data_IF_103947813473
#
_entry.id   IF_103947813473
#
_cell.length_a   1.000
_cell.length_b   1.000
_cell.length_c   1.000
_cell.angle_alpha   90.00
_cell.angle_beta   90.00
_cell.angle_gamma   90.00
#
_symmetry.space_group_name_H-M   'P 1'
#
loop_
_entity.id
_entity.type
_entity.pdbx_description
1 polymer ?
#
# COMPACT_ATOMS: atom_id res chain seq x y z
N UNK A 1 8.91 -3.22 -13.26
CA UNK A 1 7.58 -2.73 -13.50
C UNK A 1 6.76 -4.27 -14.50
N UNK A 2 7.46 -5.45 -14.99
CA UNK A 2 6.65 -6.61 -15.23
C UNK A 2 5.66 -6.98 -13.93
N UNK A 3 6.29 -7.26 -12.62
CA UNK A 3 5.99 -8.24 -11.54
C UNK A 3 5.25 -7.18 -10.68
N UNK A 4 5.08 -6.20 -11.19
CA UNK A 4 4.11 -5.39 -10.08
C UNK A 4 3.13 -5.15 -11.14
N UNK A 5 3.06 -6.07 -12.77
CA UNK A 5 1.71 -5.54 -12.92
C UNK A 5 1.61 -4.16 -13.91
N UNK A 6 2.54 -3.64 -14.08
CA UNK A 6 2.52 -2.18 -14.76
C UNK A 6 2.84 -1.94 -16.21
N UNK A 7 3.36 -3.16 -17.02
CA UNK A 7 3.98 -3.71 -18.08
C UNK A 7 3.10 -4.21 -18.54
N UNK A 8 2.40 -5.53 -17.88
CA UNK A 8 1.81 -6.91 -18.31
C UNK A 8 0.60 -6.48 -17.33
N UNK A 9 -0.58 -5.69 -17.59
CA UNK A 9 -2.04 -5.61 -16.90
C UNK A 9 -2.16 -6.64 -16.21
N UNK A 10 -3.00 -6.86 -15.06
CA UNK A 10 -3.46 -8.13 -14.16
C UNK A 10 -4.91 -8.10 -15.02
N UNK A 11 -5.26 -9.29 -14.99
CA UNK A 11 -7.33 -9.47 -15.50
C UNK A 11 -7.95 -8.97 -14.51
N UNK A 12 -7.45 -8.90 -13.21
CA UNK A 12 -8.63 -8.63 -11.82
C UNK A 12 -7.86 -8.29 -10.63
N UNK A 13 -8.61 -8.57 -9.63
CA UNK A 13 -8.54 -7.71 -8.38
C UNK A 13 -7.31 -9.07 -7.78
N UNK A 14 -7.51 -10.25 -8.25
CA UNK A 14 -7.05 -11.22 -7.07
C UNK A 14 -5.42 -11.72 -7.54
N UNK A 15 -5.42 -11.50 -8.62
CA UNK A 15 -4.60 -11.47 -9.91
C UNK A 15 -3.58 -10.19 -9.37
N UNK A 16 -3.78 -9.01 -9.46
CA UNK A 16 -2.96 -8.32 -8.98
C UNK A 16 -2.61 -8.10 -7.36
N UNK A 17 -3.11 -8.57 -5.99
CA UNK A 17 -2.80 -8.62 -5.14
C UNK A 17 -2.44 -9.68 -4.59
N UNK A 18 -2.23 -10.38 -5.57
CA UNK A 18 -1.41 -11.91 -5.64
C UNK A 18 0.01 -11.90 -6.36
N UNK A 19 0.18 -10.44 -6.93
CA UNK A 19 1.55 -10.21 -7.57
C UNK A 19 1.87 -8.79 -6.38
N UNK A 20 1.40 -7.50 -6.24
CA UNK A 20 1.58 -7.01 -5.43
C UNK A 20 1.84 -6.56 -3.95
N UNK A 21 1.15 -7.73 -3.61
CA UNK A 21 0.60 -8.08 -2.11
C UNK A 21 -0.63 -7.40 -1.52
N UNK A 22 -0.04 -6.01 -2.01
CA UNK A 22 -1.32 -5.36 -1.05
C UNK A 22 -0.50 -3.61 -1.71
N UNK A 23 -2.24 -3.01 -1.84
CA UNK A 23 -1.95 -1.79 -1.98
C UNK A 23 -2.24 -0.78 -0.89
N UNK A 24 -1.52 0.72 -0.53
CA UNK A 24 -1.77 1.42 0.83
C UNK A 24 -2.89 1.83 0.15
N UNK A 25 -4.20 1.90 1.20
CA UNK A 25 -5.63 2.24 1.21
C UNK A 25 -5.94 3.06 2.17
N UNK A 26 -5.11 4.19 2.73
CA UNK A 26 -5.28 5.18 3.34
C UNK A 26 -6.26 6.39 2.75
N UNK A 27 -6.24 6.73 1.79
CA UNK A 27 -6.70 7.03 0.57
C UNK A 27 -7.34 6.51 -0.37
N UNK A 28 -8.69 5.85 -0.30
CA UNK A 28 -9.43 5.39 -1.58
C UNK A 28 -9.08 5.59 -3.07
N UNK A 29 -9.45 6.99 -2.86
CA UNK A 29 -8.94 7.24 -4.50
C UNK A 29 -7.77 6.56 -5.24
N UNK A 30 -6.69 7.16 -4.24
CA UNK A 30 -5.26 6.96 -5.04
C UNK A 30 -5.03 5.53 -4.67
N UNK A 31 -5.68 4.58 -3.93
CA UNK A 31 -6.05 3.10 -4.04
C UNK A 31 -6.35 2.41 -5.36
N UNK A 32 -7.50 2.64 -6.11
CA UNK A 32 -8.09 2.91 -6.95
C UNK A 32 -7.15 3.31 -8.37
N UNK A 33 -6.55 4.42 -7.90
CA UNK A 33 -5.54 4.95 -9.43
C UNK A 33 -4.41 3.67 -9.56
N UNK A 34 -3.85 3.01 -8.54
CA UNK A 34 -2.74 2.33 -8.20
C UNK A 34 -3.62 1.10 -8.96
N UNK A 35 -4.84 0.88 -8.43
CA UNK A 35 -5.36 -0.74 -9.35
C UNK A 35 -5.10 -0.14 -10.85
N UNK A 36 -5.97 0.74 -10.90
CA UNK A 36 -6.08 1.21 -12.73
C UNK A 36 -5.14 1.18 -13.41
N UNK A 37 -3.84 1.66 -12.73
CA UNK A 37 -2.55 1.77 -13.48
C UNK A 37 -1.91 0.37 -13.80
N UNK A 38 -2.30 -0.97 -13.17
CA UNK A 38 -2.20 -2.49 -13.43
C UNK A 38 -3.51 -3.22 -13.90
N UNK A 39 -4.66 -2.39 -14.57
CA UNK A 39 -5.53 -3.14 -15.12
C UNK A 39 -6.84 -3.32 -14.74
N UNK A 40 -6.82 -3.16 -13.15
CA UNK A 40 -8.44 -3.06 -12.55
C UNK A 40 -8.90 -2.28 -12.48
N UNK A 41 -9.83 -1.96 -12.71
CA UNK A 41 -11.08 -1.06 -12.85
C UNK A 41 -12.08 -0.78 -11.00
N UNK A 42 -12.35 -2.08 -10.90
CA UNK A 42 -13.22 -2.14 -9.54
C UNK A 42 -12.36 -3.27 -8.76
N UNK A 43 -12.76 -2.87 -7.13
CA UNK A 43 -11.96 -3.77 -6.45
C UNK A 43 -13.35 -4.02 -5.26
N UNK A 44 -14.14 -4.75 -6.37
CA UNK A 44 -14.82 -5.53 -6.11
C UNK A 44 -14.99 -7.27 -5.91
N UNK A 45 -13.81 -7.95 -5.31
CA UNK A 45 -13.48 -9.05 -4.98
C UNK A 45 -13.15 -9.33 -3.36
N UNK A 46 -12.47 -10.15 -2.97
CA UNK A 46 -12.05 -10.54 -1.78
C UNK A 46 -11.60 -9.83 -1.19
N UNK A 47 -11.59 -8.46 -1.31
CA UNK A 47 -9.86 -7.33 -1.11
C UNK A 47 -11.13 -6.91 0.62
N UNK A 48 -9.86 -6.95 1.64
CA UNK A 48 -10.09 -6.77 2.87
C UNK A 48 -9.20 -5.12 2.92
N UNK A 49 -9.96 -3.99 3.47
CA UNK A 49 -9.25 -2.90 4.10
C UNK A 49 -8.69 -2.98 5.35
N UNK A 50 -7.81 -2.77 5.70
CA UNK A 50 -7.55 -2.78 7.32
C UNK A 50 -6.12 -2.58 7.28
N UNK A 51 -5.26 -2.17 8.52
CA UNK A 51 -3.99 -1.49 8.94
C UNK A 51 -3.11 -2.78 9.28
N UNK A 52 -1.86 -2.59 7.99
CA UNK A 52 -1.14 -3.53 8.00
C UNK A 52 0.14 -2.85 8.09
N UNK A 53 1.02 -3.44 6.55
CA UNK A 53 2.33 -2.59 6.57
C UNK A 53 2.38 -1.36 7.35
N UNK A 54 3.33 -0.96 8.11
CA UNK A 54 3.84 0.22 8.61
C UNK A 54 2.67 0.70 9.30
N UNK A 55 2.03 0.42 9.70
CA UNK A 55 0.75 0.87 10.75
C UNK A 55 -0.21 1.67 9.30
N UNK A 56 -0.25 1.47 8.60
CA UNK A 56 -1.10 2.44 7.66
C UNK A 56 -2.26 1.18 6.83
N UNK A 57 -3.51 1.95 6.74
CA UNK A 57 -4.85 1.06 5.94
C UNK A 57 -3.99 0.41 4.87
N UNK A 58 -4.48 -0.45 4.36
CA UNK A 58 -3.65 -1.25 3.10
C UNK A 58 -5.24 -2.47 2.34
N UNK A 59 -5.33 -2.62 1.40
CA UNK A 59 -6.03 -3.47 0.75
C UNK A 59 -5.45 -4.59 0.42
N UNK A 60 -6.00 -5.60 1.41
CA UNK A 60 -5.46 -7.34 0.89
C UNK A 60 -6.80 -8.02 0.43
N UNK A 61 -5.76 -9.41 0.29
CA UNK A 61 -7.16 -10.54 -0.12
C UNK A 61 -6.86 -11.18 1.12
N UNK A 62 -8.50 -11.40 0.84
CA UNK A 62 -8.88 -12.13 2.35
C UNK A 62 -8.00 -13.04 2.76
N UNK A 63 -7.78 -14.56 1.87
CA UNK A 63 -6.35 -15.50 1.98
C UNK A 63 -5.12 -14.88 2.31
N UNK A 64 -4.76 -13.48 2.69
CA UNK A 64 -3.79 -13.00 3.28
C UNK A 64 -3.61 -12.35 4.59
N UNK A 65 -4.71 -12.43 5.29
CA UNK A 65 -4.99 -11.74 6.35
C UNK A 65 -4.22 -12.41 7.63
N UNK A 66 -3.53 -13.11 7.41
CA UNK A 66 -2.56 -13.60 8.47
C UNK A 66 -1.35 -12.80 8.71
N UNK A 67 -1.23 -11.92 7.31
CA UNK A 67 -0.42 -10.83 8.00
C UNK A 67 -0.36 -10.06 8.91
N UNK A 68 -1.89 -9.64 8.99
CA UNK A 68 -2.46 -8.77 10.12
C UNK A 68 -1.73 -9.26 11.54
N UNK A 69 -1.71 -10.36 12.12
CA UNK A 69 -1.62 -10.81 13.14
C UNK A 69 0.00 -11.12 13.34
N UNK A 70 0.89 -11.45 12.20
CA UNK A 70 1.84 -11.39 12.29
C UNK A 70 2.55 -10.01 12.23
N UNK A 71 2.03 -9.05 12.25
CA UNK A 71 2.34 -7.55 12.13
C UNK A 71 1.80 -6.88 13.68
N UNK A 72 0.96 -7.47 13.74
CA UNK A 72 0.07 -6.83 15.19
C UNK A 72 0.91 -6.83 16.75
N UNK A 73 2.31 -7.53 17.01
CA UNK A 73 3.06 -6.95 18.06
C UNK A 73 3.81 -5.82 18.17
N UNK A 74 4.34 -5.39 16.55
CA UNK A 74 5.70 -4.32 16.67
C UNK A 74 4.13 -3.43 16.77
N UNK A 75 2.96 -2.93 15.86
CA UNK A 75 2.08 -1.89 16.07
C UNK A 75 1.64 -1.59 17.23
N UNK A 76 0.88 -2.93 17.65
CA UNK A 76 0.54 -2.70 18.73
C UNK A 76 1.30 -2.22 20.35
N UNK A 77 2.53 -2.78 20.07
CA UNK A 77 3.67 -2.20 21.12
C UNK A 77 4.42 -0.92 21.36
N UNK A 78 4.28 -0.50 19.32
CA UNK A 78 4.64 0.94 18.85
C UNK A 78 3.46 1.83 19.60
N UNK A 79 2.49 1.97 19.61
CA UNK A 79 1.51 2.68 20.26
C UNK A 79 0.79 2.79 21.34
N UNK A 80 1.68 1.99 21.77
CA UNK A 80 1.39 1.55 23.66
C UNK A 80 1.67 3.18 24.34
N UNK A 81 2.29 3.95 24.48
CA UNK A 81 2.94 4.81 25.11
C UNK A 81 1.70 6.43 24.52
N UNK A 82 1.28 6.28 23.20
CA UNK A 82 0.25 6.70 22.99
C UNK A 82 -0.48 6.91 23.48
N UNK A 83 -1.32 5.55 23.39
CA UNK A 83 -2.96 4.79 23.97
C UNK A 83 -2.78 4.85 25.36
N UNK A 84 -1.37 4.71 26.01
CA UNK A 84 -1.64 5.65 27.59
C UNK A 84 -1.83 6.81 27.79
N UNK A 85 -1.50 7.61 27.02
CA UNK A 85 -1.60 9.15 27.43
C UNK A 85 -3.14 9.55 26.92
N UNK A 86 -3.69 8.67 26.25
CA UNK A 86 -5.02 9.05 25.87
C UNK A 86 -6.07 8.55 27.28
N UNK A 87 -5.50 7.79 28.13
CA UNK A 87 -6.52 7.15 28.72
C UNK A 87 -6.18 5.82 28.20
N UNK A 88 -6.41 4.99 27.08
CA UNK A 88 -6.67 3.67 26.91
C UNK A 88 -5.49 2.54 27.50
N UNK A 89 -5.54 3.01 28.60
CA UNK A 89 -4.82 1.57 29.20
C UNK A 89 -5.04 0.20 28.42
N UNK A 90 -4.18 -0.73 28.55
CA UNK A 90 -4.39 -2.21 28.24
C UNK A 90 -5.16 -3.07 28.67
N UNK A 91 -6.02 -2.90 29.64
CA UNK A 91 -6.87 -3.66 30.25
C UNK A 91 -8.29 -2.96 29.46
N UNK A 92 -8.88 -1.22 29.33
CA UNK A 92 -9.27 -0.44 28.58
C UNK A 92 -9.37 -1.20 27.17
N UNK A 93 -8.54 -1.22 26.71
CA UNK A 93 -8.29 -1.69 24.98
C UNK A 93 -8.38 -3.35 25.35
N UNK A 94 -8.18 -4.32 26.16
CA UNK A 94 -8.40 -5.95 25.94
C UNK A 94 -10.34 -6.09 26.14
N UNK A 95 -10.86 -4.79 27.10
CA UNK A 95 -12.27 -4.89 27.46
C UNK A 95 -12.67 -4.38 26.31
N UNK A 96 -12.40 -3.70 25.73
CA UNK A 96 -13.16 -2.99 24.53
C UNK A 96 -12.97 -4.04 23.11
N UNK A 97 -12.09 -4.77 22.93
CA UNK A 97 -12.12 -5.56 22.12
C UNK A 97 -13.27 -6.99 21.80
N UNK A 98 -14.05 -7.19 22.63
CA UNK A 98 -15.12 -7.82 22.90
C UNK A 98 -16.52 -6.97 22.49
N UNK A 99 -16.23 -5.80 23.41
CA UNK A 99 -17.22 -4.42 23.29
C UNK A 99 -17.69 -4.30 21.71
N UNK A 100 -16.47 -4.26 20.84
CA UNK A 100 -16.55 -4.17 19.62
C UNK A 100 -17.28 -4.99 18.58
N UNK A 101 -17.07 -6.32 19.17
CA UNK A 101 -17.60 -7.26 18.61
C UNK A 101 -19.24 -7.33 18.67
N UNK A 102 -19.78 -6.97 20.09
CA UNK A 102 -21.27 -6.77 20.59
C UNK A 102 -21.46 -5.63 19.32
N UNK A 103 -21.22 -4.63 19.56
CA UNK A 103 -21.72 -2.94 18.65
C UNK A 103 -21.75 -3.16 17.18
N UNK A 104 -20.41 -3.94 16.55
CA UNK A 104 -20.60 -4.12 15.50
C UNK A 104 -21.32 -4.47 14.67
N UNK A 105 -22.57 -4.46 14.70
CA UNK A 105 -23.51 -5.50 14.11
C UNK A 105 -23.72 -5.19 12.40
N UNK A 106 -22.98 -4.17 11.65
CA UNK A 106 -23.40 -3.56 10.48
C UNK A 106 -22.17 -2.47 10.03
N UNK A 107 -22.03 -2.07 9.17
CA UNK A 107 -21.14 -1.07 8.44
C UNK A 107 -21.46 0.54 9.57
N UNK A 108 -20.35 1.03 10.34
CA UNK A 108 -20.60 2.19 10.99
C UNK A 108 -19.15 3.40 11.03
N UNK A 109 -20.47 4.61 11.03
CA UNK A 109 -19.12 5.19 11.34
C UNK A 109 -18.72 5.59 12.17
N UNK A 110 -17.52 6.59 12.68
CA UNK A 110 -16.69 6.66 14.03
C UNK A 110 -17.60 7.17 15.22
N UNK A 111 -18.46 8.09 14.62
CA UNK A 111 -19.35 8.66 16.03
C UNK A 111 -20.03 7.88 16.59
N UNK A 112 -21.06 6.96 15.60
CA UNK A 112 -21.90 5.99 15.92
C UNK A 112 -20.88 4.55 16.56
N UNK A 113 -20.00 4.13 16.42
CA UNK A 113 -19.09 3.05 16.74
C UNK A 113 -18.56 3.72 18.74
N UNK A 114 -18.55 4.97 18.27
CA UNK A 114 -18.54 5.77 19.45
C UNK A 114 -19.03 5.94 20.73
N UNK A 115 -20.03 6.15 20.23
CA UNK A 115 -21.61 6.79 21.27
C UNK A 115 -22.38 4.77 21.49
N UNK A 116 -22.21 3.95 20.80
CA UNK A 116 -22.25 2.33 20.80
C UNK A 116 -21.63 1.91 22.05
N UNK A 117 -19.87 2.14 21.92
CA UNK A 117 -19.46 1.84 22.81
C UNK A 117 -19.48 2.49 24.11
N UNK A 118 -19.82 3.65 24.44
CA UNK A 118 -20.45 4.27 25.64
C UNK A 118 -21.67 3.45 26.21
N UNK A 119 -22.70 3.07 25.41
CA UNK A 119 -23.91 2.45 26.09
C UNK A 119 -23.22 0.76 26.51
N UNK A 120 -22.24 -0.06 26.30
CA UNK A 120 -21.90 -0.99 26.67
C UNK A 120 -20.69 -0.63 27.96
N UNK A 121 -20.35 0.59 28.50
CA UNK A 121 -19.49 0.78 29.18
C UNK A 121 -17.99 1.03 28.79
N UNK A 122 -17.68 1.25 27.63
CA UNK A 122 -16.45 2.04 27.29
C UNK A 122 -16.81 3.38 26.67
N UNK A 123 -16.76 4.23 27.79
CA UNK A 123 -16.79 5.87 27.12
C UNK A 123 -15.46 6.47 26.53
N UNK A 124 -15.67 6.95 25.57
CA UNK A 124 -14.62 7.85 25.43
C UNK A 124 -14.87 9.12 24.62
N UNK A 125 -13.87 10.45 24.92
CA UNK A 125 -13.78 11.51 24.24
C UNK A 125 -14.23 11.49 22.88
N UNK A 126 -15.03 11.80 22.32
CA UNK A 126 -15.00 11.95 20.59
C UNK A 126 -14.29 13.34 20.38
N UNK A 127 -14.04 13.94 20.94
CA UNK A 127 -13.04 15.09 20.69
C UNK A 127 -11.71 15.24 20.56
N UNK A 128 -11.50 13.69 21.52
CA UNK A 128 -9.75 13.55 21.67
C UNK A 128 -10.00 12.39 20.49
N UNK A 129 -8.12 12.28 20.35
CA UNK A 129 -7.66 11.64 19.77
C UNK A 129 -7.87 9.47 19.93
N UNK A 130 -8.19 9.69 21.16
CA UNK A 130 -8.46 7.76 21.88
C UNK A 130 -9.29 7.27 20.88
N UNK A 131 -10.24 7.60 20.31
CA UNK A 131 -11.60 6.77 19.43
C UNK A 131 -10.44 6.18 17.91
N UNK A 132 -9.93 6.77 17.31
CA UNK A 132 -8.87 6.96 16.32
C UNK A 132 -8.20 5.86 16.81
N UNK A 133 -7.49 6.01 17.69
CA UNK A 133 -6.46 5.32 18.30
C UNK A 133 -6.72 3.38 19.02
N UNK A 134 -7.69 3.51 19.78
CA UNK A 134 -9.13 2.03 20.09
C UNK A 134 -9.05 1.46 18.68
N UNK A 135 -9.59 2.15 17.96
CA UNK A 135 -9.72 1.78 16.31
C UNK A 135 -9.36 1.11 15.64
N UNK A 136 -7.64 1.64 15.72
CA UNK A 136 -6.18 1.24 14.95
C UNK A 136 -6.23 -0.21 16.01
N UNK A 137 -6.14 0.17 17.08
CA UNK A 137 -5.49 -1.07 18.25
C UNK A 137 -6.31 -2.28 17.40
N UNK A 138 -7.67 -2.08 17.68
CA UNK A 138 -9.11 -3.29 17.20
C UNK A 138 -8.39 -3.87 15.89
N UNK A 139 -8.26 -3.30 14.90
CA UNK A 139 -7.44 -3.65 13.49
C UNK A 139 -6.39 -4.23 13.71
N UNK A 140 -5.86 -3.94 14.28
CA UNK A 140 -4.41 -4.94 14.49
C UNK A 140 -4.60 -6.06 15.29
N UNK A 141 -5.60 -6.01 16.18
CA UNK A 141 -6.17 -7.30 17.05
C UNK A 141 -7.00 -8.12 16.12
N UNK A 142 -7.31 -7.91 14.82
CA UNK A 142 -7.77 -8.53 13.86
C UNK A 142 -9.81 -8.48 14.09
N UNK A 143 -10.31 -7.27 14.80
CA UNK A 143 -11.30 -7.09 15.10
C UNK A 143 -12.07 -6.73 14.45
N UNK A 144 -11.45 -5.51 13.52
CA UNK A 144 -12.46 -4.59 12.91
C UNK A 144 -12.09 -4.18 11.20
N UNK A 145 -12.23 -4.25 9.96
CA UNK A 145 -11.73 -3.63 9.00
C UNK A 145 -12.41 -1.86 9.28
N UNK A 146 -12.12 -1.36 7.76
CA UNK A 146 -12.45 -0.06 7.21
C UNK A 146 -13.24 0.05 5.68
N UNK A 147 -14.56 -0.07 5.77
CA UNK A 147 -14.96 -0.14 4.47
C UNK A 147 -14.33 1.23 3.23
N UNK A 148 -14.90 0.94 2.27
CA UNK A 148 -14.13 2.27 0.95
C UNK A 148 -15.01 3.54 1.55
N UNK A 149 -16.04 3.05 1.61
CA UNK A 149 -16.36 4.64 2.40
C UNK A 149 -16.29 5.05 3.95
N UNK A 150 -15.10 4.45 4.18
CA UNK A 150 -14.86 4.69 5.70
C UNK A 150 -15.50 4.48 7.17
N UNK A 151 -16.75 3.41 6.40
CA UNK A 151 -17.14 3.20 8.02
C UNK A 151 -16.46 2.04 8.55
N UNK A 152 -16.67 1.67 9.98
CA UNK A 152 -16.29 0.17 10.64
C UNK A 152 -16.95 -0.88 10.34
N UNK A 153 -16.50 -1.41 10.25
CA UNK A 153 -17.22 -3.34 9.55
C UNK A 153 -16.29 -4.41 10.90
N UNK A 154 -16.94 -5.45 11.35
CA UNK A 154 -16.39 -6.17 12.07
C UNK A 154 -15.62 -7.29 11.11
N UNK A 155 -14.30 -7.55 11.60
CA UNK A 155 -13.54 -8.35 10.81
C UNK A 155 -13.76 -9.65 11.68
N UNK A 156 -13.26 -10.70 10.88
CA UNK A 156 -12.79 -12.19 11.49
C UNK A 156 -11.68 -12.46 11.13
N UNK A 157 -10.56 -12.63 11.50
CA UNK A 157 -9.21 -13.64 10.72
C UNK A 157 -9.08 -14.94 11.75
N UNK A 158 -9.41 -15.66 10.66
CA UNK A 158 -9.74 -17.59 11.01
C UNK A 158 -8.11 -17.87 10.37
N UNK A 159 -6.98 -17.34 10.56
CA UNK A 159 -6.13 -17.93 10.21
C UNK A 159 -4.07 -17.52 11.40
N UNK A 160 -3.91 -18.58 11.46
CA UNK A 160 -2.46 -17.71 12.39
C UNK A 160 -1.82 -17.46 11.24
N UNK A 161 -0.53 -16.66 11.89
CA UNK A 161 -0.10 -15.95 11.02
C UNK A 161 1.33 -16.53 10.65
N UNK A 162 1.71 -16.54 9.43
CA UNK A 162 2.84 -17.30 8.65
C UNK A 162 4.24 -17.04 9.13
N UNK A 163 5.07 -17.19 8.89
CA UNK A 163 6.58 -16.89 9.23
C UNK A 163 6.83 -15.68 8.35
N UNK A 164 7.56 -14.86 8.84
CA UNK A 164 8.14 -13.46 8.43
C UNK A 164 8.67 -13.66 7.01
N UNK A 165 9.35 -14.97 6.69
CA UNK A 165 10.25 -15.47 5.61
C UNK A 165 8.94 -15.58 4.21
N UNK A 166 7.49 -16.26 4.76
CA UNK A 166 6.38 -16.02 3.66
C UNK A 166 5.84 -14.59 3.39
N UNK A 167 6.18 -13.45 4.17
CA UNK A 167 5.97 -12.17 3.66
C UNK A 167 7.40 -11.61 2.93
N UNK A 168 8.79 -12.16 3.12
CA UNK A 168 9.61 -11.89 2.76
C UNK A 168 9.87 -12.21 0.65
N UNK A 169 9.34 -13.82 1.00
CA UNK A 169 9.41 -13.98 -0.43
C UNK A 169 8.13 -13.35 -1.53
N UNK A 170 7.28 -13.15 -0.51
CA UNK A 170 5.86 -12.73 -1.45
C UNK A 170 6.45 -10.59 -1.78
N UNK A 171 7.18 -9.92 -0.70
CA UNK A 171 7.31 -8.96 -1.24
C UNK A 171 8.93 -9.19 -2.03
N UNK A 172 9.72 -9.90 -2.03
CA UNK A 172 10.66 -10.04 -3.38
C UNK A 172 10.23 -10.76 -4.58
N UNK A 173 9.22 -11.51 -4.67
CA UNK A 173 7.97 -11.35 -6.04
C UNK A 173 7.81 -10.02 -6.74
N UNK A 174 7.39 -9.13 -5.78
CA UNK A 174 6.88 -7.74 -6.62
C UNK A 174 8.15 -7.05 -6.98
N UNK A 175 9.08 -6.79 -5.81
CA UNK A 175 9.61 -5.66 -5.77
C UNK A 175 11.30 -6.42 -5.94
N UNK A 176 11.38 -7.47 -5.85
CA UNK A 176 12.91 -7.73 -6.55
C UNK A 176 13.58 -6.97 -7.59
N UNK A 177 15.18 -6.67 -7.93
CA UNK A 177 15.48 -7.15 -6.48
C UNK A 177 15.52 -5.74 -5.47
N UNK A 178 15.58 -6.26 -4.03
CA UNK A 178 15.90 -5.36 -3.47
C UNK A 178 16.02 -5.60 -1.96
N UNK A 179 16.42 -5.34 -0.85
CA UNK A 179 17.69 -5.28 0.12
C UNK A 179 16.58 -5.66 1.25
N UNK A 180 16.90 -6.55 2.67
CA UNK A 180 16.05 -6.31 3.82
C UNK A 180 15.65 -5.01 4.31
N UNK A 181 16.74 -4.01 4.04
CA UNK A 181 16.74 -2.57 4.21
C UNK A 181 15.12 -2.21 3.74
N UNK A 182 14.80 -2.15 2.36
CA UNK A 182 13.48 -1.84 1.86
C UNK A 182 12.77 -2.84 2.31
N UNK A 183 12.53 -3.97 2.60
CA UNK A 183 11.84 -4.68 3.34
C UNK A 183 11.65 -4.39 4.67
N UNK A 184 12.28 -4.04 5.37
CA UNK A 184 12.01 -3.38 6.48
C UNK A 184 11.06 -1.69 6.69
N UNK A 185 11.87 -1.34 5.76
CA UNK A 185 11.03 -0.19 5.58
C UNK A 185 9.56 -0.10 4.91
N UNK A 186 9.58 -1.12 3.91
CA UNK A 186 8.28 -1.65 3.38
C UNK A 186 7.18 -2.36 4.23
N UNK A 187 7.61 -3.09 5.22
CA UNK A 187 6.97 -3.89 6.33
C UNK A 187 6.62 -3.16 7.61
N UNK A 188 7.76 -2.17 7.44
CA UNK A 188 7.58 -1.42 9.25
C UNK A 188 8.02 -2.49 10.50
N UNK A 189 8.48 -3.64 10.23
CA UNK A 189 9.11 -4.14 10.75
C UNK A 189 10.95 -4.23 11.17
N UNK A 190 10.77 -4.22 12.82
CA UNK A 190 12.02 -3.86 13.08
C UNK A 190 12.99 -4.65 12.36
N UNK A 191 14.57 -4.10 11.80
CA UNK A 191 15.55 -4.77 11.18
C UNK A 191 16.27 -5.76 11.65
N UNK A 192 16.22 -5.79 13.39
CA UNK A 192 16.84 -6.76 14.13
C UNK A 192 16.09 -7.95 13.94
N UNK A 193 14.95 -8.10 13.49
CA UNK A 193 14.37 -9.97 13.61
C UNK A 193 14.65 -10.27 12.11
N UNK A 194 15.40 -9.05 10.82
CA UNK A 194 15.33 -9.66 9.71
C UNK A 194 16.43 -10.09 9.01
N UNK A 195 17.45 -10.04 9.71
CA UNK A 195 19.30 -10.55 9.78
C UNK A 195 19.28 -11.62 8.87
N UNK A 196 18.22 -12.63 9.34
CA UNK A 196 18.73 -13.95 9.00
C UNK A 196 17.56 -14.21 8.00
N UNK A 197 16.87 -13.24 7.22
CA UNK A 197 15.96 -13.47 5.77
C UNK A 197 16.83 -14.61 5.45
N UNK A 198 16.25 -15.44 4.50
CA UNK A 198 16.79 -16.22 3.57
C UNK A 198 17.31 -15.77 2.08
N UNK A 199 18.68 -15.97 0.86
CA UNK A 199 18.39 -15.30 -0.23
C UNK A 199 17.28 -16.14 -0.83
N UNK A 200 16.70 -15.48 -1.29
CA UNK A 200 15.01 -15.98 -2.41
C UNK A 200 16.24 -15.64 -3.50
N UNK A 201 15.78 -16.99 -4.66
CA UNK A 201 16.19 -16.27 -5.62
C UNK A 201 15.06 -15.82 -6.61
N UNK A 202 15.51 -14.17 -7.32
CA UNK A 202 14.84 -13.40 -7.84
C UNK A 202 14.22 -13.70 -9.35
N UNK A 203 15.64 -14.63 -10.18
CA UNK A 203 15.28 -15.54 -11.25
C UNK A 203 13.95 -16.30 -11.44
N UNK A 204 13.69 -17.17 -10.11
CA UNK A 204 12.91 -18.52 -9.49
C UNK A 204 11.30 -17.57 -9.70
N UNK A 205 11.62 -16.36 -9.71
CA UNK A 205 9.71 -15.91 -9.95
C UNK A 205 9.32 -15.72 -11.48
N UNK A 206 10.63 -15.67 -12.46
CA UNK A 206 10.02 -16.24 -13.62
C UNK A 206 10.97 -15.43 -14.52
N UNK A 207 12.27 -15.97 -15.19
CA UNK A 207 12.04 -15.57 -16.61
C UNK A 207 10.45 -16.13 -17.43
N UNK A 208 10.13 -14.99 -18.08
CA UNK A 208 8.81 -14.93 -18.81
C UNK A 208 9.47 -13.90 -20.31
N UNK A 209 10.12 -14.55 -21.05
CA UNK A 209 10.63 -14.22 -22.75
C UNK A 209 12.36 -14.16 -22.38
N UNK A 210 13.06 -15.61 -22.53
CA UNK A 210 13.76 -15.54 -23.23
C UNK A 210 15.42 -14.97 -23.06
N UNK A 211 15.70 -13.89 -22.33
CA UNK A 211 17.10 -13.42 -22.03
C UNK A 211 17.54 -13.91 -20.27
N UNK A 212 18.41 -15.05 -20.47
CA UNK A 212 19.03 -15.29 -19.91
C UNK A 212 20.09 -14.43 -19.32
N UNK A 213 20.52 -13.60 -18.13
CA UNK A 213 21.83 -12.75 -17.98
C UNK A 213 22.16 -12.92 -16.16
N UNK A 214 23.09 -13.36 -15.96
CA UNK A 214 23.62 -13.57 -14.40
C UNK A 214 23.52 -12.09 -13.85
N UNK A 215 22.66 -12.18 -12.61
CA UNK A 215 22.84 -10.80 -11.71
C UNK A 215 23.09 -10.92 -10.42
N UNK A 216 24.74 -12.20 -10.02
CA UNK A 216 25.19 -12.19 -8.86
C UNK A 216 26.19 -10.73 -8.32
N UNK A 217 25.52 -10.62 -7.04
CA UNK A 217 26.43 -9.30 -6.57
C UNK A 217 26.27 -8.04 -7.38
N UNK A 218 26.29 -7.14 -5.80
CA UNK A 218 26.26 -5.39 -5.72
C UNK A 218 26.87 -4.96 -7.15
N UNK A 219 25.80 -3.85 -7.58
CA UNK A 219 26.75 -3.17 -9.06
C UNK A 219 27.00 -4.10 -10.29
N UNK A 220 26.00 -4.45 -11.26
CA UNK A 220 26.51 -5.16 -12.14
C UNK A 220 25.25 -5.35 -13.07
N UNK A 221 24.88 -4.64 -14.15
CA UNK A 221 23.97 -5.07 -15.29
C UNK A 221 22.60 -5.46 -15.06
N UNK A 222 21.76 -4.64 -15.15
CA UNK A 222 20.42 -5.09 -15.78
C UNK A 222 20.58 -4.66 -17.09
N UNK A 223 20.70 -5.86 -17.43
CA UNK A 223 20.95 -5.93 -19.51
C UNK A 223 19.88 -5.12 -19.97
N UNK A 224 20.37 -3.80 -20.48
CA UNK A 224 19.29 -3.28 -21.26
C UNK A 224 18.15 -3.31 -22.00
N UNK A 225 17.34 -4.07 -21.70
CA UNK A 225 15.72 -4.62 -22.81
C UNK A 225 15.92 -3.17 -22.99
N UNK A 226 16.04 -2.95 -24.74
CA UNK A 226 15.63 -1.41 -25.11
C UNK A 226 14.55 -1.14 -24.22
N UNK A 227 14.30 0.24 -24.62
CA UNK A 227 12.97 0.71 -24.32
C UNK A 227 11.81 0.12 -24.98
N UNK A 228 11.16 -0.26 -23.81
CA UNK A 228 9.82 -0.62 -24.15
C UNK A 228 8.48 0.27 -24.57
N UNK A 229 8.63 1.68 -24.31
CA UNK A 229 7.59 2.40 -24.52
C UNK A 229 6.93 2.51 -23.49
N UNK A 230 6.76 2.15 -22.47
CA UNK A 230 5.70 1.21 -21.46
C UNK A 230 5.57 3.08 -20.79
N UNK A 231 4.42 3.31 -20.64
CA UNK A 231 4.32 4.70 -19.46
C UNK A 231 3.04 4.37 -18.83
N UNK A 232 3.19 4.97 -17.28
CA UNK A 232 2.28 4.69 -16.21
C UNK A 232 2.11 5.96 -15.53
N UNK A 233 0.97 6.81 -15.47
CA UNK A 233 0.39 7.60 -14.86
C UNK A 233 0.06 7.10 -13.43
N UNK A 234 0.85 7.24 -12.59
CA UNK A 234 0.76 6.85 -11.28
C UNK A 234 0.08 7.90 -9.98
N UNK A 235 -0.43 7.34 -9.29
CA UNK A 235 -0.89 8.17 -8.21
C UNK A 235 -0.24 8.17 -6.89
N UNK A 236 -0.38 9.31 -6.38
CA UNK A 236 0.01 9.04 -4.38
C UNK A 236 0.02 7.71 -4.01
N UNK A 237 0.90 7.71 -3.02
CA UNK A 237 1.29 6.26 -2.20
C UNK A 237 1.10 5.30 -3.09
N UNK A 238 1.68 5.12 -4.45
CA UNK A 238 1.65 4.12 -5.42
C UNK A 238 2.45 2.93 -4.80
N UNK A 239 2.66 2.10 -4.80
CA UNK A 239 3.69 0.52 -4.73
C UNK A 239 5.35 0.15 -4.93
N UNK A 240 4.97 1.26 -6.61
CA UNK A 240 5.99 1.35 -7.08
C UNK A 240 7.07 1.86 -6.36
N UNK A 241 7.24 2.79 -5.80
CA UNK A 241 8.44 3.54 -5.17
C UNK A 241 7.71 3.33 -3.72
N UNK A 242 6.80 3.05 -3.38
CA UNK A 242 6.60 2.94 -1.57
C UNK A 242 7.12 2.03 -0.87
N UNK A 243 7.50 0.73 -2.08
CA UNK A 243 7.88 -0.85 -1.99
C UNK A 243 9.07 -0.49 -1.48
N UNK A 244 10.06 0.79 -1.50
CA UNK A 244 11.28 0.71 -1.60
C UNK A 244 11.85 1.42 -0.48
N UNK A 245 12.97 1.40 0.14
CA UNK A 245 13.91 2.79 1.13
C UNK A 245 14.46 3.23 0.01
N UNK A 246 14.99 2.66 -0.65
CA UNK A 246 16.24 3.44 -1.50
C UNK A 246 15.36 3.32 -2.74
N UNK A 247 14.96 4.36 -3.73
CA UNK A 247 14.53 4.41 -4.49
C UNK A 247 15.55 4.91 -5.66
N UNK A 248 16.88 4.98 -5.83
CA UNK A 248 17.73 6.09 -6.81
C UNK A 248 17.41 5.26 -7.88
N UNK A 249 17.30 3.97 -8.23
CA UNK A 249 16.87 2.39 -9.36
C UNK A 249 16.28 3.18 -10.42
N UNK A 250 14.96 4.23 -9.68
CA UNK A 250 13.31 4.32 -10.33
C UNK A 250 13.49 6.05 -10.35
N UNK A 251 13.58 6.57 -9.88
CA UNK A 251 13.84 8.15 -9.56
C UNK A 251 15.51 8.75 -9.01
N UNK A 252 15.59 9.78 -9.97
CA UNK A 252 16.97 10.18 -10.32
C UNK A 252 17.14 10.99 -8.51
N UNK A 253 18.10 11.31 -7.77
CA UNK A 253 18.03 11.65 -6.89
C UNK A 253 18.12 13.48 -6.67
N UNK A 254 18.27 13.69 -7.68
CA UNK A 254 18.27 15.44 -8.30
C UNK A 254 16.51 15.88 -8.17
N UNK A 255 15.82 14.80 -8.28
CA UNK A 255 14.27 15.02 -8.89
C UNK A 255 13.69 14.42 -7.12
N UNK A 256 14.01 14.16 -6.57
CA UNK A 256 13.86 12.99 -5.74
C UNK A 256 12.74 13.97 -4.50
N UNK A 257 13.04 15.10 -3.93
CA UNK A 257 12.31 16.61 -3.59
C UNK A 257 11.04 16.71 -4.17
N UNK A 258 11.13 16.35 -5.48
CA UNK A 258 9.73 17.21 -6.02
C UNK A 258 8.70 15.97 -6.27
N UNK A 259 8.74 14.42 -5.83
CA UNK A 259 8.26 13.23 -5.76
C UNK A 259 8.15 13.09 -3.96
N UNK A 260 9.04 12.98 -3.16
CA UNK A 260 8.93 12.51 -2.09
C UNK A 260 9.02 13.84 -1.44
N UNK A 261 7.82 14.15 -0.62
CA UNK A 261 7.96 15.55 0.13
C UNK A 261 7.40 15.52 1.35
N UNK A 262 7.92 14.28 1.90
CA UNK A 262 8.11 13.85 3.43
C UNK A 262 6.48 13.29 4.08
N UNK A 263 6.58 12.82 5.42
CA UNK A 263 5.85 12.06 5.75
C UNK A 263 5.33 10.79 5.26
N UNK A 264 6.38 9.64 4.30
CA UNK A 264 5.53 9.28 3.28
C UNK A 264 4.76 9.57 2.07
N UNK A 265 4.61 10.57 2.04
CA UNK A 265 3.65 11.12 0.76
C UNK A 265 4.39 10.90 -0.66
N UNK A 266 3.82 10.67 -1.63
CA UNK A 266 4.73 10.37 -3.34
C UNK A 266 3.72 11.52 -3.77
N UNK A 267 4.24 12.44 -4.17
CA UNK A 267 3.18 12.96 -5.59
C UNK A 267 2.99 11.97 -6.64
N UNK A 268 1.74 12.16 -7.26
CA UNK A 268 1.64 11.66 -8.49
C UNK A 268 2.75 12.11 -9.55
N UNK A 269 3.19 10.85 -10.17
CA UNK A 269 4.28 11.04 -11.03
C UNK A 269 4.13 9.68 -12.52
N UNK A 270 5.02 10.03 -13.33
CA UNK A 270 4.91 9.58 -14.94
C UNK A 270 6.11 8.66 -14.85
N UNK A 271 5.76 7.18 -14.86
CA UNK A 271 7.02 6.64 -15.12
C UNK A 271 7.28 5.57 -16.38
N UNK A 272 8.40 6.30 -16.78
CA UNK A 272 8.49 5.60 -18.64
C UNK A 272 10.03 4.50 -18.25
N UNK A 273 9.10 3.23 -18.64
CA UNK A 273 10.44 1.97 -19.06
C UNK A 273 11.23 2.18 -17.19
N UNK A 274 10.25 2.39 -16.59
CA UNK A 274 10.96 1.90 -15.06
C UNK A 274 11.47 3.24 -14.69
N UNK A 275 11.75 4.42 -15.03
CA UNK A 275 11.99 5.42 -15.00
C UNK A 275 11.25 6.77 -13.87
N UNK A 276 11.01 7.45 -13.23
CA UNK A 276 10.02 8.88 -13.20
C UNK A 276 11.00 9.59 -13.88
N UNK A 277 9.78 10.32 -14.85
CA UNK A 277 10.50 11.29 -15.72
C UNK A 277 9.81 12.85 -15.33
N UNK A 278 8.62 12.45 -14.58
CA UNK A 278 7.44 14.20 -14.41
C UNK A 278 6.95 13.72 -13.36
N UNK A 279 6.76 14.68 -12.67
CA UNK A 279 5.40 14.85 -11.73
C UNK A 279 3.72 15.14 -13.01
N UNK A 280 2.77 14.99 -12.06
CA UNK A 280 1.50 15.19 -12.62
C UNK A 280 0.79 15.51 -11.37
N UNK A 281 -0.32 16.31 -11.84
CA UNK A 281 -1.60 16.36 -10.63
C UNK A 281 -2.68 16.63 -11.62
N UNK A 282 -3.62 16.60 -11.27
CA UNK A 282 -5.23 17.05 -11.56
C UNK A 282 -5.66 18.55 -10.89
N UNK A 283 -6.06 18.79 -11.97
CA UNK A 283 -7.04 20.46 -12.03
C UNK A 283 -8.43 21.13 -13.17
N UNK A 284 -9.42 20.19 -12.25
CA UNK A 284 -10.63 20.19 -12.52
C UNK A 284 -10.62 18.98 -13.19
N UNK A 285 -10.57 19.05 -14.70
CA UNK A 285 -11.10 18.23 -15.88
C UNK A 285 -8.97 17.96 -16.61
N UNK A 286 -8.66 19.09 -15.94
CA UNK A 286 -7.27 18.83 -16.37
C UNK A 286 -6.18 18.09 -15.74
N UNK A 287 -5.29 17.90 -16.67
CA UNK A 287 -4.19 16.82 -16.31
C UNK A 287 -2.89 17.47 -16.83
N UNK A 288 -2.38 18.11 -15.19
CA UNK A 288 -1.10 19.04 -15.80
C UNK A 288 -0.12 18.14 -15.52
N UNK A 289 0.95 18.65 -16.43
CA UNK A 289 2.13 16.77 -16.41
C UNK A 289 3.42 18.28 -16.25
N UNK A 290 4.73 18.01 -15.61
CA UNK A 290 5.52 18.72 -14.83
C UNK A 290 6.94 18.14 -15.54
N UNK A 291 7.16 17.60 -16.82
CA UNK A 291 8.12 16.47 -17.09
C UNK A 291 9.57 17.33 -16.46
N UNK A 292 10.45 16.17 -16.10
CA UNK A 292 11.50 16.70 -15.33
C UNK A 292 12.85 17.25 -16.43
N UNK A 293 12.85 16.78 -17.54
CA UNK A 293 12.96 16.68 -19.25
C UNK A 293 12.33 17.00 -20.62
N UNK A 294 12.61 15.99 -21.37
CA UNK A 294 11.78 16.03 -22.66
C UNK A 294 10.51 15.32 -22.33
N UNK A 295 9.69 15.44 -22.91
CA UNK A 295 7.82 15.70 -22.56
C UNK A 295 7.91 14.41 -22.92
N UNK A 296 7.51 12.99 -22.20
CA UNK A 296 6.69 12.24 -22.22
C UNK A 296 5.82 11.98 -23.44
N UNK A 297 5.30 10.92 -23.91
CA UNK A 297 4.20 10.55 -24.35
C UNK A 297 2.89 9.83 -23.16
N UNK A 298 2.27 10.95 -23.39
CA UNK A 298 1.30 10.51 -21.89
C UNK A 298 -0.32 10.19 -22.77
N UNK A 299 -0.13 10.56 -23.65
CA UNK A 299 -1.71 10.84 -24.32
C UNK A 299 -2.68 9.54 -24.19
N UNK A 300 -2.13 8.11 -24.66
CA UNK A 300 -3.20 6.94 -23.80
C UNK A 300 -3.22 7.31 -22.54
N UNK A 301 -2.41 7.41 -21.23
CA UNK A 301 -2.60 7.48 -20.18
C UNK A 301 -3.20 8.43 -19.63
N UNK A 302 -3.58 9.33 -20.28
CA UNK A 302 -4.54 10.85 -20.12
C UNK A 302 -5.92 10.16 -20.31
N UNK A 303 -5.98 10.13 -21.58
CA UNK A 303 -7.26 9.23 -21.98
C UNK A 303 -7.79 8.29 -21.36
N UNK A 304 -7.23 7.19 -20.82
CA UNK A 304 -7.38 6.27 -19.83
C UNK A 304 -7.83 6.96 -18.24
N UNK A 305 -7.31 8.29 -17.86
CA UNK A 305 -7.14 8.69 -16.44
C UNK A 305 -8.96 9.26 -16.54
N UNK A 306 -8.73 9.90 -18.15
CA UNK A 306 -10.20 10.31 -18.06
C UNK A 306 -11.83 9.38 -18.21
N UNK A 307 -11.36 8.66 -18.70
CA UNK A 307 -12.35 7.00 -18.46
C UNK A 307 -12.47 6.97 -17.45
N UNK A 308 -11.78 6.44 -16.67
CA UNK A 308 -11.36 6.35 -15.58
C UNK A 308 -12.27 6.39 -14.32
N UNK A 309 -11.83 8.06 -14.55
CA UNK A 309 -12.41 9.41 -13.20
C UNK A 309 -13.95 10.34 -13.98
N UNK A 310 -13.98 9.28 -14.92
CA UNK A 310 -15.58 10.21 -16.09
C UNK A 310 -15.15 11.60 -16.10
N UNK A 311 -14.67 11.96 -16.38
CA UNK A 311 -14.09 13.39 -16.83
C UNK A 311 -13.19 13.40 -18.33
N UNK A 312 -13.62 14.47 -18.74
CA UNK A 312 -12.81 15.02 -20.15
C UNK A 312 -11.72 15.61 -19.78
N UNK A 313 -10.54 14.61 -20.14
CA UNK A 313 -9.11 15.18 -19.37
C UNK A 313 -8.51 15.84 -20.63
N UNK A 314 -8.31 16.90 -20.15
CA UNK A 314 -7.04 17.32 -21.01
C UNK A 314 -5.93 17.59 -20.41
N UNK A 315 -4.80 17.06 -21.45
CA UNK A 315 -3.51 17.45 -21.17
C UNK A 315 -3.18 18.93 -21.20
N UNK A 316 -2.44 18.98 -20.06
CA UNK A 316 -1.36 20.38 -20.17
C UNK A 316 -0.31 20.67 -19.79
N UNK A 317 0.88 20.72 -20.37
CA UNK A 317 1.98 20.71 -19.70
C UNK A 317 2.80 21.98 -19.32
N UNK A 318 3.00 22.00 -17.94
CA UNK A 318 3.94 23.19 -17.22
C UNK A 318 4.94 22.85 -17.30
#
# INVERSE_FOLDING_TARGET
>A
MRAQRLSRPAADVDELLGSVFALQAQDVPAARLAARARGVRFLDGPVVRTWAMRGTLHLLHERDLWVVPLLAPVFIAAGRRRRSQLGLTDELCARALPALREVLTGPLDRATAVARLAEVGIPLDPRSQAPAHLLAYAAYSGVLKRGLDDTYELLHIDCEPRDVTELWRRYRRAYGPATPDDFAAWSGLPKRGLRDLPPVDDEAFGEVDGVSGPAGGAAGCAGAAGPTGVVRMLGHFDPYLLGYRDRSAMLDPAHARLVQTGGGFLTPHVVVDGRVVATWRRVGGRIEVHPFGPRPDVAEEVADLGRFLDVDAALTWV
#
